data_IF_224835616092
#
_entry.id   IF_224835616092
#
_cell.length_a   1.000
_cell.length_b   1.000
_cell.length_c   1.000
_cell.angle_alpha   90.00
_cell.angle_beta   90.00
_cell.angle_gamma   90.00
#
_symmetry.space_group_name_H-M   'P 1'
#
loop_
_entity.id
_entity.type
_entity.pdbx_description
1 polymer ?
#
# COMPACT_ATOMS: atom_id res chain seq x y z
N UNK A 1 0.65 23.29 33.52
CA UNK A 1 1.78 23.03 33.10
C UNK A 1 2.17 21.60 32.63
N UNK A 2 0.96 20.53 32.70
CA UNK A 2 0.94 18.81 31.95
C UNK A 2 1.23 18.90 30.66
N UNK A 3 0.74 20.14 29.77
CA UNK A 3 0.87 20.25 28.04
C UNK A 3 2.07 19.25 27.60
N UNK A 4 3.32 20.26 27.28
CA UNK A 4 4.83 19.87 27.60
C UNK A 4 4.76 18.21 27.37
N UNK A 5 4.29 17.08 28.26
CA UNK A 5 4.76 16.10 28.68
C UNK A 5 3.91 15.10 28.03
N UNK A 6 2.93 15.76 26.77
CA UNK A 6 2.31 15.04 25.94
C UNK A 6 2.77 14.92 24.55
N UNK A 7 3.47 16.28 24.51
CA UNK A 7 3.88 16.21 22.80
C UNK A 7 5.46 16.08 22.73
N UNK A 8 6.01 15.62 23.49
CA UNK A 8 7.24 14.93 23.00
C UNK A 8 7.46 13.51 23.36
N UNK A 9 6.37 13.27 23.04
CA UNK A 9 5.97 11.52 22.83
C UNK A 9 5.13 11.31 21.54
N UNK A 10 5.35 12.16 20.54
CA UNK A 10 4.76 12.63 19.21
C UNK A 10 5.79 12.04 17.81
N UNK A 11 6.91 11.19 18.23
CA UNK A 11 8.28 11.16 17.20
C UNK A 11 7.85 9.69 16.92
N UNK A 12 7.63 8.63 18.06
CA UNK A 12 7.77 7.80 17.50
C UNK A 12 6.61 6.03 17.55
N UNK A 13 5.65 6.33 17.48
CA UNK A 13 4.90 4.90 16.93
C UNK A 13 3.36 5.34 16.36
N UNK A 14 2.56 4.73 15.64
CA UNK A 14 1.40 5.07 14.97
C UNK A 14 0.42 3.72 15.94
N UNK A 15 0.69 3.39 16.84
CA UNK A 15 0.02 2.49 18.01
C UNK A 15 -0.90 2.92 19.05
N UNK A 16 -0.74 4.25 19.58
CA UNK A 16 -1.35 4.39 20.31
C UNK A 16 -2.19 5.71 20.14
N UNK A 17 -3.72 5.65 19.91
CA UNK A 17 -4.51 6.01 19.39
C UNK A 17 -5.73 5.75 19.77
N UNK A 18 -5.45 5.74 21.24
CA UNK A 18 -6.39 5.98 22.85
C UNK A 18 -6.79 6.98 23.73
N UNK A 19 -7.89 7.95 24.07
CA UNK A 19 -8.16 8.77 25.09
C UNK A 19 -7.35 10.50 24.76
N UNK A 20 -8.02 11.69 24.65
CA UNK A 20 -9.42 12.26 24.71
C UNK A 20 -9.45 13.44 25.04
N UNK A 21 -10.06 14.24 24.21
CA UNK A 21 -10.18 15.67 24.32
C UNK A 21 -11.57 15.68 25.29
N UNK A 22 -11.31 16.97 26.52
CA UNK A 22 -12.19 17.69 27.27
C UNK A 22 -11.72 18.83 26.68
N UNK A 23 -11.74 20.23 26.74
CA UNK A 23 -12.45 20.92 27.48
C UNK A 23 -13.07 21.71 26.11
N UNK A 24 -14.61 21.70 26.52
CA UNK A 24 -15.46 23.12 25.48
C UNK A 24 -16.39 22.96 26.06
N UNK A 25 -16.89 22.23 27.05
CA UNK A 25 -18.58 22.19 27.67
C UNK A 25 -18.15 21.49 29.25
N UNK A 26 -17.66 21.69 30.41
CA UNK A 26 -17.97 21.20 31.78
C UNK A 26 -18.58 22.03 32.75
N UNK A 27 -19.84 22.77 33.12
CA UNK A 27 -19.59 22.71 34.13
C UNK A 27 -19.93 21.65 35.73
N UNK A 28 -19.18 21.93 36.68
CA UNK A 28 -19.46 21.10 37.48
C UNK A 28 -19.95 21.20 38.47
N UNK A 29 -20.91 19.55 39.16
CA UNK A 29 -21.54 19.73 40.11
C UNK A 29 -21.37 18.10 41.23
N UNK A 30 -21.47 18.83 42.41
CA UNK A 30 -20.65 17.89 43.08
C UNK A 30 -22.11 16.72 43.69
N UNK A 31 -21.36 15.33 44.70
CA UNK A 31 -22.08 14.12 44.64
C UNK A 31 -23.01 14.44 45.89
N UNK A 32 -23.79 13.69 45.19
CA UNK A 32 -25.03 12.46 45.53
C UNK A 32 -26.07 12.43 45.61
N UNK A 33 -26.96 11.09 45.13
CA UNK A 33 -27.95 10.77 44.53
C UNK A 33 -27.40 10.30 42.82
N UNK A 34 -27.54 9.21 42.47
CA UNK A 34 -27.82 8.61 41.25
C UNK A 34 -28.41 8.66 40.53
N UNK A 35 -29.37 9.74 40.60
CA UNK A 35 -30.79 10.29 39.47
C UNK A 35 -30.23 9.25 38.17
N UNK A 36 -31.27 8.95 37.11
CA UNK A 36 -31.65 8.60 36.15
C UNK A 36 -30.41 9.72 35.20
N UNK A 37 -31.11 10.79 35.63
CA UNK A 37 -29.97 12.13 34.84
C UNK A 37 -28.60 12.02 34.68
N UNK A 38 -27.91 11.65 35.89
CA UNK A 38 -26.76 11.69 35.62
C UNK A 38 -25.77 10.08 34.93
N UNK A 39 -26.81 8.98 34.98
CA UNK A 39 -26.40 8.27 34.20
C UNK A 39 -26.61 8.74 32.92
N UNK A 40 -27.18 9.35 32.38
CA UNK A 40 -27.85 9.67 30.62
C UNK A 40 -26.28 10.88 30.37
N UNK A 41 -26.16 11.61 31.19
CA UNK A 41 -25.16 12.99 31.09
C UNK A 41 -23.91 12.15 31.40
N UNK A 42 -23.23 11.24 32.10
CA UNK A 42 -22.02 10.41 32.09
C UNK A 42 -21.77 9.68 30.67
N UNK A 43 -22.88 8.66 29.91
CA UNK A 43 -23.04 7.83 28.77
C UNK A 43 -23.02 9.16 27.58
N UNK A 44 -23.61 10.04 27.69
CA UNK A 44 -22.94 11.50 26.39
C UNK A 44 -21.50 11.56 26.88
N UNK A 45 -20.91 11.44 27.44
CA UNK A 45 -19.92 12.04 27.93
C UNK A 45 -19.16 10.84 27.35
N UNK A 46 -18.92 9.46 28.16
CA UNK A 46 -18.10 8.48 27.49
C UNK A 46 -18.90 8.55 25.79
N UNK A 47 -19.62 8.82 25.08
CA UNK A 47 -19.90 8.60 23.57
C UNK A 47 -18.98 9.83 22.83
N UNK A 48 -19.12 10.66 23.39
CA UNK A 48 -18.06 11.93 22.67
C UNK A 48 -17.16 11.58 22.94
N UNK A 49 -16.45 11.36 24.12
CA UNK A 49 -14.97 10.72 23.91
C UNK A 49 -14.56 9.36 23.46
N UNK A 50 -15.58 8.79 22.97
CA UNK A 50 -14.99 7.69 21.84
C UNK A 50 -14.24 6.72 23.42
N UNK A 51 -15.37 6.21 24.54
CA UNK A 51 -14.49 5.76 25.93
C UNK A 51 -15.42 4.39 26.17
N UNK A 52 -14.79 3.15 25.39
CA UNK A 52 -15.24 2.02 25.07
C UNK A 52 -15.71 1.10 26.77
N UNK A 53 -14.55 1.39 27.48
CA UNK A 53 -14.80 1.29 29.20
C UNK A 53 -16.28 1.65 29.98
N UNK A 54 -16.26 3.04 29.89
CA UNK A 54 -17.39 3.40 29.67
C UNK A 54 -18.89 3.43 29.28
N UNK A 55 -18.76 3.01 28.17
CA UNK A 55 -19.67 2.64 27.51
C UNK A 55 -20.01 1.81 27.64
N UNK A 56 -19.04 -0.07 27.69
CA UNK A 56 -19.67 -1.12 28.09
C UNK A 56 -20.10 -1.26 29.33
N UNK A 57 -19.14 -0.44 30.87
CA UNK A 57 -20.10 -0.34 31.71
C UNK A 57 -21.50 0.27 31.80
N UNK A 58 -21.70 1.14 31.45
CA UNK A 58 -23.01 1.56 31.08
C UNK A 58 -24.00 0.43 30.60
N UNK A 59 -23.96 0.18 29.64
CA UNK A 59 -24.51 -0.86 29.08
C UNK A 59 -25.10 -2.36 30.06
N UNK A 60 -24.03 -2.93 30.68
CA UNK A 60 -23.84 -3.71 31.28
C UNK A 60 -24.68 -4.31 32.54
N UNK A 61 -24.59 -2.28 33.12
CA UNK A 61 -25.14 -2.22 34.73
C UNK A 61 -26.65 -1.97 34.52
N UNK A 62 -27.13 -0.84 34.13
CA UNK A 62 -28.71 -0.68 33.53
C UNK A 62 -29.15 -0.86 32.91
N UNK A 63 -29.94 -2.03 32.93
CA UNK A 63 -31.21 -2.52 32.28
C UNK A 63 -32.41 -1.83 31.53
N UNK A 64 -32.55 -1.10 32.99
CA UNK A 64 -34.11 0.10 33.32
C UNK A 64 -33.91 0.97 32.70
N UNK A 65 -32.39 1.52 32.55
CA UNK A 65 -31.74 3.01 32.04
C UNK A 65 -31.83 2.82 30.49
N UNK A 66 -31.58 1.50 29.52
CA UNK A 66 -31.61 1.48 28.44
C UNK A 66 -32.97 1.87 27.95
N UNK A 67 -34.14 1.43 28.41
CA UNK A 67 -35.39 1.74 27.87
C UNK A 67 -35.96 3.08 27.85
N UNK A 68 -35.19 3.88 28.26
CA UNK A 68 -35.45 5.56 28.60
C UNK A 68 -34.09 6.41 27.64
N UNK A 69 -33.23 5.49 27.20
CA UNK A 69 -32.19 6.00 26.15
C UNK A 69 -32.10 5.60 24.95
N UNK A 70 -32.24 6.94 23.81
CA UNK A 70 -32.96 7.10 22.30
C UNK A 70 -31.98 6.35 21.80
N UNK A 71 -32.94 5.51 20.52
CA UNK A 71 -31.76 4.29 19.99
C UNK A 71 -30.52 5.18 19.23
N UNK A 72 -30.91 6.15 18.73
CA UNK A 72 -29.02 7.25 18.31
C UNK A 72 -28.07 6.74 19.52
N UNK A 73 -28.39 7.21 20.77
CA UNK A 73 -27.38 7.07 21.40
C UNK A 73 -26.64 5.35 21.62
N UNK A 74 -27.67 4.53 21.74
CA UNK A 74 -27.32 3.04 21.62
C UNK A 74 -26.60 2.63 20.24
N UNK A 75 -26.95 3.18 19.55
CA UNK A 75 -26.11 2.88 17.75
C UNK A 75 -24.81 3.52 18.00
N UNK A 76 -24.94 4.63 18.63
CA UNK A 76 -23.43 5.27 18.62
C UNK A 76 -22.70 4.34 19.69
N UNK A 77 -23.35 3.97 20.29
CA UNK A 77 -22.44 2.85 21.24
C UNK A 77 -22.07 1.79 21.15
N UNK A 78 -22.61 1.41 20.29
CA UNK A 78 -21.83 0.08 19.08
C UNK A 78 -21.53 0.84 18.33
N UNK A 79 -21.39 1.79 17.71
CA UNK A 79 -20.27 2.05 16.59
C UNK A 79 -18.57 2.30 17.44
N UNK A 80 -18.57 3.04 18.43
CA UNK A 80 -17.71 3.06 19.67
C UNK A 80 -16.97 1.49 19.96
N UNK A 81 -18.02 0.53 20.64
CA UNK A 81 -17.29 -1.02 20.61
C UNK A 81 -17.03 -1.96 19.66
N UNK A 82 -17.44 -1.52 18.17
CA UNK A 82 -17.17 -2.25 16.84
C UNK A 82 -16.09 -1.67 16.85
N UNK A 83 -15.46 -0.18 16.61
CA UNK A 83 -14.50 0.65 16.37
C UNK A 83 -13.47 -0.04 16.99
N UNK A 84 -13.52 -0.19 18.41
CA UNK A 84 -12.17 -0.84 19.07
C UNK A 84 -11.92 -1.87 19.08
N UNK A 85 -13.11 -2.90 18.63
CA UNK A 85 -12.56 -4.28 17.52
C UNK A 85 -12.08 -4.32 17.09
N UNK A 86 -11.82 -3.16 16.38
CA UNK A 86 -11.77 -3.58 14.55
C UNK A 86 -12.45 -3.57 13.51
N UNK A 87 -13.49 -3.59 14.31
CA UNK A 87 -14.44 -3.82 13.27
C UNK A 87 -14.91 -2.86 12.49
N UNK A 88 -14.17 -2.10 11.54
CA UNK A 88 -14.57 -1.02 11.04
C UNK A 88 -16.12 -0.69 10.09
N UNK A 89 -16.01 -1.67 9.11
CA UNK A 89 -17.39 -1.84 8.91
C UNK A 89 -18.60 -1.50 9.60
N UNK A 90 -18.46 -2.17 10.66
CA UNK A 90 -19.53 -2.31 11.43
C UNK A 90 -19.56 -1.12 12.11
N UNK A 91 -18.62 -0.29 12.79
CA UNK A 91 -18.63 0.89 13.17
C UNK A 91 -19.04 1.84 12.05
N UNK A 92 -19.03 1.94 11.11
CA UNK A 92 -19.18 2.68 10.03
C UNK A 92 -20.61 2.74 9.72
N UNK A 93 -21.31 1.37 9.61
CA UNK A 93 -22.74 1.49 9.48
C UNK A 93 -23.71 2.20 10.56
N UNK A 94 -23.00 1.97 11.92
CA UNK A 94 -23.62 2.59 13.02
C UNK A 94 -23.51 4.17 12.96
N UNK A 95 -22.17 5.04 12.39
CA UNK A 95 -21.83 6.04 12.12
C UNK A 95 -22.74 6.69 11.53
N UNK A 96 -22.95 6.18 9.81
CA UNK A 96 -23.77 6.56 8.86
C UNK A 96 -25.38 6.59 9.57
N UNK A 97 -25.88 5.88 9.93
CA UNK A 97 -27.49 5.40 10.56
C UNK A 97 -27.27 6.57 11.41
N UNK A 98 -26.50 7.25 12.19
CA UNK A 98 -26.80 8.30 13.54
C UNK A 98 -26.38 9.53 12.78
N UNK A 99 -25.91 9.92 11.68
CA UNK A 99 -25.43 10.95 10.69
C UNK A 99 -26.56 11.29 9.67
N UNK A 100 -26.97 10.23 9.63
CA UNK A 100 -28.28 10.44 8.25
C UNK A 100 -29.35 11.12 9.59
N UNK A 101 -29.14 10.78 10.41
CA UNK A 101 -30.94 10.98 11.26
C UNK A 101 -30.63 12.39 12.31
N UNK A 102 -29.29 12.47 12.24
CA UNK A 102 -29.04 13.51 12.87
C UNK A 102 -27.47 14.06 12.56
N UNK A 103 -27.58 15.15 11.54
CA UNK A 103 -26.31 15.25 10.76
C UNK A 103 -25.34 16.66 11.55
N UNK A 104 -26.33 17.28 12.43
CA UNK A 104 -25.64 18.38 13.78
C UNK A 104 -24.83 17.64 14.81
N UNK A 105 -24.73 16.20 14.74
CA UNK A 105 -23.84 15.62 15.81
C UNK A 105 -21.97 15.53 15.27
N UNK A 106 -21.99 16.54 15.35
CA UNK A 106 -20.44 16.86 15.27
C UNK A 106 -19.69 15.92 15.70
N UNK A 107 -19.68 15.52 16.99
CA UNK A 107 -18.76 14.47 17.20
C UNK A 107 -18.66 13.00 17.21
N UNK A 108 -20.14 13.16 16.64
CA UNK A 108 -20.16 11.52 15.68
C UNK A 108 -19.94 11.65 14.24
N UNK A 109 -20.15 13.02 13.67
CA UNK A 109 -19.76 13.27 12.73
C UNK A 109 -18.11 12.76 12.34
N UNK A 110 -17.09 13.54 13.34
CA UNK A 110 -15.65 13.50 13.40
C UNK A 110 -15.29 12.23 14.07
N UNK A 111 -15.93 11.28 14.56
CA UNK A 111 -15.49 9.58 14.76
C UNK A 111 -15.53 9.06 13.61
N UNK A 112 -16.94 9.02 12.87
CA UNK A 112 -17.28 8.76 11.13
C UNK A 112 -16.13 8.65 10.64
N UNK A 113 -15.58 9.84 10.73
CA UNK A 113 -14.23 10.68 9.87
C UNK A 113 -12.97 9.57 9.74
N UNK A 114 -12.80 9.06 10.90
CA UNK A 114 -11.78 8.85 11.87
C UNK A 114 -11.78 7.37 11.58
N UNK A 115 -13.02 6.88 11.50
CA UNK A 115 -13.13 5.43 11.33
C UNK A 115 -13.62 5.22 9.50
N UNK A 116 -13.60 6.25 8.64
CA UNK A 116 -13.69 5.58 7.16
C UNK A 116 -11.71 6.38 6.67
N UNK A 117 -11.61 7.04 7.90
CA UNK A 117 -10.26 7.25 7.30
C UNK A 117 -9.26 5.73 7.77
N UNK A 118 -9.50 5.46 8.53
CA UNK A 118 -8.80 4.31 9.00
C UNK A 118 -9.02 2.71 8.40
N UNK A 119 -10.34 2.92 8.02
CA UNK A 119 -10.98 1.65 7.00
C UNK A 119 -10.53 2.15 5.47
N UNK A 120 -9.73 3.40 5.30
CA UNK A 120 -9.23 3.25 3.90
C UNK A 120 -9.91 3.65 3.01
N UNK A 121 -11.33 4.59 3.85
CA UNK A 121 -12.69 4.98 2.68
C UNK A 121 -12.02 6.60 3.10
N UNK A 122 -11.06 7.12 1.72
CA UNK A 122 -9.96 8.45 1.71
C UNK A 122 -11.27 9.20 1.69
N UNK A 123 -12.39 9.12 0.55
CA UNK A 123 -12.86 9.64 0.09
C UNK A 123 -14.02 10.32 0.81
N UNK A 124 -14.59 9.63 1.44
CA UNK A 124 -15.88 9.74 2.56
C UNK A 124 -15.23 10.57 3.71
N UNK A 125 -14.10 9.94 3.83
CA UNK A 125 -13.38 10.94 5.14
C UNK A 125 -13.37 11.73 4.92
N UNK A 126 -12.71 12.43 3.83
CA UNK A 126 -12.51 13.62 3.21
C UNK A 126 -14.17 14.66 3.48
N UNK A 127 -14.90 13.94 2.69
CA UNK A 127 -16.28 14.47 2.72
C UNK A 127 -16.95 15.01 4.08
N UNK A 128 -16.72 13.74 5.12
CA UNK A 128 -17.14 13.93 6.34
C UNK A 128 -16.34 15.34 6.68
N UNK A 129 -15.34 15.70 6.84
CA UNK A 129 -14.44 16.14 7.42
C UNK A 129 -14.56 17.96 7.07
N UNK A 130 -14.64 18.08 5.40
CA UNK A 130 -14.82 19.25 4.76
C UNK A 130 -16.30 19.50 5.67
N UNK A 131 -17.47 19.00 5.79
CA UNK A 131 -18.80 19.33 6.06
C UNK A 131 -18.65 19.57 7.53
N UNK A 132 -18.01 19.08 8.26
CA UNK A 132 -17.18 19.39 9.76
C UNK A 132 -16.89 20.83 9.64
N UNK A 133 -15.65 20.83 8.66
CA UNK A 133 -14.98 22.33 9.00
C UNK A 133 -16.02 23.60 8.21
N UNK A 134 -17.01 23.72 7.63
CA UNK A 134 -17.88 24.54 7.11
C UNK A 134 -19.24 24.82 8.20
N UNK A 135 -18.96 24.03 9.27
CA UNK A 135 -19.75 24.30 10.78
C UNK A 135 -19.26 25.50 11.66
N UNK A 136 -19.85 26.39 12.12
CA UNK A 136 -19.44 27.11 12.99
C UNK A 136 -18.33 26.50 14.57
N UNK A 137 -16.99 26.66 14.16
CA UNK A 137 -16.04 25.96 15.01
C UNK A 137 -15.38 27.24 15.73
N UNK A 138 -15.11 26.91 16.79
CA UNK A 138 -13.63 27.78 17.75
C UNK A 138 -12.56 27.65 16.64
N UNK A 139 -11.53 28.26 16.92
CA UNK A 139 -10.27 28.80 15.58
C UNK A 139 -9.84 26.91 15.57
N UNK A 140 -9.33 26.79 17.11
CA UNK A 140 -8.44 25.53 17.41
C UNK A 140 -9.25 24.12 17.00
N UNK A 141 -10.48 24.09 16.88
CA UNK A 141 -11.56 23.33 16.10
C UNK A 141 -11.17 22.69 14.80
N UNK A 142 -11.44 24.00 13.98
CA UNK A 142 -11.21 24.32 12.79
C UNK A 142 -10.01 23.93 12.23
N UNK A 143 -8.98 24.38 12.95
CA UNK A 143 -7.14 23.91 12.83
C UNK A 143 -6.96 22.45 13.17
N UNK A 144 -7.78 21.75 13.94
CA UNK A 144 -7.61 20.10 14.08
C UNK A 144 -7.91 19.60 12.50
N UNK A 145 -8.90 20.35 12.24
CA UNK A 145 -9.67 19.16 11.18
C UNK A 145 -9.04 19.82 9.76
N UNK A 146 -8.62 21.20 10.02
CA UNK A 146 -7.80 21.54 8.58
C UNK A 146 -6.33 20.58 8.61
N UNK A 147 -6.08 19.99 9.59
CA UNK A 147 -4.59 18.90 9.89
C UNK A 147 -5.21 17.64 9.17
N UNK A 148 -6.06 17.54 10.02
CA UNK A 148 -6.83 16.16 9.15
C UNK A 148 -7.02 15.65 7.97
N UNK A 149 -8.07 17.05 7.27
CA UNK A 149 -8.13 16.83 5.85
C UNK A 149 -7.00 16.85 5.47
N UNK A 150 -5.85 17.67 5.21
CA UNK A 150 -4.52 17.44 4.66
C UNK A 150 -3.57 16.33 4.82
N UNK A 151 -4.20 15.39 6.28
CA UNK A 151 -3.08 13.93 6.22
C UNK A 151 -4.26 12.97 5.39
N UNK A 152 -5.62 13.34 5.46
CA UNK A 152 -6.43 12.51 4.49
C UNK A 152 -5.69 12.72 2.89
N UNK A 153 -6.00 13.76 2.92
CA UNK A 153 -5.55 13.72 1.14
C UNK A 153 -3.93 13.49 0.59
N UNK A 154 -3.24 13.57 1.72
CA UNK A 154 -1.63 12.99 1.62
C UNK A 154 -1.78 11.64 1.31
N UNK A 155 -2.98 10.52 1.70
CA UNK A 155 -3.16 9.43 1.24
C UNK A 155 -3.10 8.98 -0.33
N UNK A 156 -3.57 10.04 -0.90
CA UNK A 156 -3.87 10.05 -2.61
C UNK A 156 -2.98 10.81 -3.12
N UNK A 157 -1.53 11.16 -2.61
CA UNK A 157 -0.48 11.71 -3.70
C UNK A 157 0.10 10.93 -4.50
N UNK A 158 0.91 11.89 -4.94
CA UNK A 158 1.78 11.10 -6.10
C UNK A 158 2.93 10.47 -5.07
N UNK A 159 3.13 8.86 -5.68
CA UNK A 159 4.24 8.29 -4.98
C UNK A 159 5.30 8.24 -6.23
N UNK A 160 6.63 8.81 -5.54
CA UNK A 160 7.25 7.99 -6.73
C UNK A 160 8.52 7.80 -6.05
N UNK A 161 9.40 6.48 -6.54
CA UNK A 161 10.58 5.51 -6.39
C UNK A 161 11.38 5.80 -7.16
N UNK A 162 12.29 5.85 -6.82
CA UNK A 162 13.28 5.22 -8.09
C UNK A 162 14.93 4.60 -7.51
N UNK A 163 16.14 4.18 -8.26
CA UNK A 163 17.08 4.01 -8.06
C UNK A 163 17.93 4.19 -9.11
N UNK A 164 19.62 3.82 -8.81
CA UNK A 164 20.20 4.05 -9.73
C UNK A 164 21.56 2.49 -9.15
N UNK A 165 22.32 2.24 -10.20
CA UNK A 165 23.66 1.00 -9.82
C UNK A 165 24.39 1.98 -10.63
N UNK A 166 25.66 1.52 -10.01
CA UNK A 166 27.07 1.61 -10.89
C UNK A 166 27.47 -0.03 -11.54
N UNK A 167 27.60 0.05 -12.80
CA UNK A 167 27.87 -1.41 -13.69
C UNK A 167 29.24 -1.09 -14.12
N UNK A 168 29.89 -2.39 -13.73
CA UNK A 168 31.33 -2.61 -14.07
C UNK A 168 31.49 -4.11 -14.25
N UNK A 169 31.05 -4.00 -15.70
CA UNK A 169 30.74 -5.55 -15.88
C UNK A 169 31.93 -5.61 -17.34
N UNK A 170 32.27 -6.99 -17.23
CA UNK A 170 33.51 -7.91 -17.78
C UNK A 170 32.79 -8.59 -19.35
N UNK A 171 31.79 -8.63 -19.72
CA UNK A 171 31.34 -9.49 -20.43
C UNK A 171 29.92 -9.06 -21.01
N UNK A 172 29.84 -7.70 -21.17
CA UNK A 172 28.10 -7.28 -21.15
C UNK A 172 27.38 -7.91 -22.20
N UNK A 173 28.10 -9.02 -23.21
CA UNK A 173 28.13 -9.49 -25.00
C UNK A 173 27.60 -10.82 -24.37
N UNK A 174 27.74 -11.48 -23.13
CA UNK A 174 27.28 -12.54 -22.37
C UNK A 174 28.16 -14.01 -23.61
N UNK A 175 29.10 -13.59 -23.72
CA UNK A 175 30.12 -14.31 -24.69
C UNK A 175 30.71 -15.62 -23.75
N UNK A 176 30.41 -17.20 -23.92
CA UNK A 176 30.90 -18.15 -23.38
C UNK A 176 32.61 -17.70 -23.12
N UNK A 177 32.86 -19.02 -21.63
CA UNK A 177 34.75 -18.39 -21.17
C UNK A 177 35.50 -18.81 -22.77
N UNK A 178 36.23 -18.35 -22.87
CA UNK A 178 36.97 -18.76 -24.37
C UNK A 178 37.75 -20.15 -24.14
N UNK A 179 37.42 -20.87 -24.74
CA UNK A 179 38.41 -22.14 -25.17
C UNK A 179 37.14 -23.69 -25.32
N UNK A 180 35.57 -22.88 -25.82
CA UNK A 180 35.38 -24.29 -26.75
C UNK A 180 34.89 -24.08 -28.15
N UNK A 181 35.80 -24.29 -28.75
CA UNK A 181 35.11 -23.99 -30.40
C UNK A 181 34.52 -25.60 -30.83
N UNK A 182 33.05 -24.91 -31.34
CA UNK A 182 32.27 -26.70 -31.97
C UNK A 182 32.08 -26.00 -33.60
N UNK A 183 32.83 -27.33 -34.21
CA UNK A 183 32.95 -27.18 -35.59
C UNK A 183 33.55 -26.20 -36.12
N UNK A 184 34.04 -25.58 -35.99
CA UNK A 184 34.94 -24.37 -36.45
C UNK A 184 34.29 -22.96 -36.07
N UNK A 185 32.92 -22.57 -35.39
CA UNK A 185 32.40 -21.71 -34.62
C UNK A 185 33.61 -21.42 -33.18
N UNK A 186 33.94 -19.69 -33.60
CA UNK A 186 35.04 -19.10 -32.75
C UNK A 186 33.97 -18.17 -31.52
N UNK A 187 33.81 -17.94 -30.19
CA UNK A 187 32.90 -17.54 -29.56
C UNK A 187 33.68 -15.83 -30.06
N UNK A 188 33.21 -14.97 -29.62
CA UNK A 188 33.47 -13.28 -29.94
C UNK A 188 34.29 -13.21 -28.86
N UNK A 189 34.88 -12.19 -28.36
CA UNK A 189 35.80 -12.01 -27.44
C UNK A 189 34.47 -11.05 -26.48
N UNK A 190 34.94 -11.11 -25.04
CA UNK A 190 34.23 -10.83 -24.11
C UNK A 190 34.41 -9.04 -23.61
N UNK A 191 33.21 -8.41 -24.43
CA UNK A 191 33.28 -7.10 -24.46
C UNK A 191 32.82 -6.08 -22.80
N UNK A 192 33.76 -5.03 -22.10
CA UNK A 192 33.62 -4.57 -20.86
C UNK A 192 32.29 -3.57 -21.37
N UNK A 193 31.95 -2.88 -20.08
CA UNK A 193 30.68 -1.92 -20.25
C UNK A 193 30.72 -1.32 -18.84
N UNK A 194 31.27 0.02 -18.50
CA UNK A 194 30.75 0.43 -17.51
C UNK A 194 29.98 1.42 -17.53
N UNK A 195 28.68 1.70 -16.67
CA UNK A 195 27.65 2.07 -16.56
C UNK A 195 27.00 2.26 -15.46
N UNK A 196 25.42 2.75 -15.54
CA UNK A 196 24.32 3.06 -14.73
C UNK A 196 23.12 2.39 -14.83
N UNK A 197 22.28 1.27 -14.44
CA UNK A 197 21.04 0.86 -14.16
C UNK A 197 20.73 1.91 -13.37
N UNK A 198 19.51 1.90 -14.07
CA UNK A 198 18.17 2.64 -13.07
C UNK A 198 16.97 2.81 -13.17
N UNK A 199 16.13 3.02 -12.71
CA UNK A 199 14.69 2.39 -12.48
C UNK A 199 14.00 3.64 -11.84
N UNK A 200 12.84 4.00 -12.17
CA UNK A 200 11.80 4.72 -11.46
C UNK A 200 10.31 4.05 -11.55
N UNK A 201 9.40 4.50 -10.43
CA UNK A 201 8.32 4.59 -10.75
C UNK A 201 7.27 5.71 -10.01
N UNK A 202 6.27 6.54 -11.24
CA UNK A 202 5.37 6.73 -10.18
C UNK A 202 4.26 6.35 -10.27
N UNK A 203 3.29 6.26 -8.97
CA UNK A 203 2.07 5.80 -8.98
C UNK A 203 1.15 6.66 -8.35
N UNK A 204 -0.05 7.07 -9.04
CA UNK A 204 -1.47 7.77 -8.26
C UNK A 204 -2.52 6.85 -8.19
N UNK A 205 -2.80 7.21 -6.94
CA UNK A 205 -4.59 6.72 -6.87
C UNK A 205 -5.42 7.72 -6.62
N UNK A 206 -6.53 7.50 -6.66
CA UNK A 206 -7.92 8.18 -6.73
C UNK A 206 -8.84 7.40 -6.24
N UNK A 207 -8.87 8.08 -5.01
CA UNK A 207 -10.03 7.14 -4.43
C UNK A 207 -11.31 7.95 -4.67
N UNK A 208 -12.27 6.33 -4.58
CA UNK A 208 -13.67 7.14 -4.53
C UNK A 208 -14.68 5.98 -3.18
N UNK A 209 -15.50 6.37 -3.51
CA UNK A 209 -16.50 5.77 -2.33
C UNK A 209 -16.32 4.52 -2.04
N UNK A 210 -16.60 4.49 -0.67
CA UNK A 210 -17.04 2.99 -0.49
C UNK A 210 -15.70 1.76 -0.42
N UNK A 211 -14.25 2.38 -0.59
CA UNK A 211 -13.64 2.18 -0.11
C UNK A 211 -12.58 1.61 -1.78
N UNK A 212 -13.43 2.21 -2.66
CA UNK A 212 -12.52 1.55 -4.07
C UNK A 212 -11.78 2.48 -4.91
N UNK A 213 -10.83 2.64 -5.62
CA UNK A 213 -9.83 3.46 -5.99
C UNK A 213 -9.74 3.22 -7.77
N UNK A 214 -9.24 4.11 -8.38
CA UNK A 214 -8.50 4.22 -9.21
C UNK A 214 -6.94 4.12 -9.26
N UNK A 215 -6.31 3.66 -10.35
CA UNK A 215 -4.74 3.87 -10.33
C UNK A 215 -3.93 4.06 -11.34
N UNK A 216 -3.37 5.03 -11.56
CA UNK A 216 -2.14 4.80 -12.57
C UNK A 216 -0.84 4.87 -12.18
N UNK A 217 0.00 4.23 -12.95
CA UNK A 217 1.53 3.67 -12.68
C UNK A 217 1.98 3.65 -13.82
N UNK A 218 3.16 4.99 -13.81
CA UNK A 218 4.38 4.78 -15.22
C UNK A 218 5.44 3.96 -13.81
N UNK A 219 5.89 3.62 -14.79
CA UNK A 219 7.82 2.92 -14.57
C UNK A 219 8.78 3.01 -15.42
N UNK A 220 10.00 2.97 -15.59
CA UNK A 220 10.88 2.89 -16.23
C UNK A 220 12.48 1.97 -15.63
N UNK A 221 12.67 1.61 -16.74
CA UNK A 221 14.53 0.65 -15.91
C UNK A 221 15.05 1.18 -17.09
N UNK A 222 16.18 0.89 -16.83
CA UNK A 222 17.29 0.82 -18.14
C UNK A 222 18.54 1.01 -17.91
N UNK A 223 19.62 0.09 -18.71
CA UNK A 223 21.51 0.48 -18.22
C UNK A 223 21.46 1.26 -19.49
N UNK A 224 22.27 2.10 -19.16
CA UNK A 224 23.12 2.88 -20.07
C UNK A 224 24.97 2.45 -19.87
N UNK A 225 25.39 2.54 -20.81
CA UNK A 225 27.41 2.51 -20.42
C UNK A 225 28.21 3.38 -20.99
N UNK A 226 29.28 3.76 -20.47
CA UNK A 226 29.61 4.91 -21.30
C UNK A 226 30.89 4.75 -21.90
N UNK A 227 31.11 3.33 -21.92
CA UNK A 227 32.38 2.74 -23.16
C UNK A 227 31.97 1.76 -23.90
N UNK A 228 30.26 1.42 -24.10
CA UNK A 228 29.69 0.64 -24.99
C UNK A 228 28.51 0.97 -24.84
N UNK A 229 27.72 1.85 -25.62
CA UNK A 229 26.50 2.40 -25.92
C UNK A 229 25.28 1.27 -26.97
N UNK A 230 26.48 0.24 -27.40
CA UNK A 230 25.33 -0.66 -28.21
C UNK A 230 24.62 -1.06 -27.26
N UNK A 231 25.02 -1.85 -26.24
CA UNK A 231 24.29 -2.28 -25.05
C UNK A 231 23.12 -1.79 -23.89
N UNK A 232 22.71 -0.30 -24.17
CA UNK A 232 22.11 0.56 -24.23
C UNK A 232 20.89 -0.36 -23.93
N UNK A 233 19.97 -0.19 -22.72
CA UNK A 233 18.39 -0.67 -22.60
C UNK A 233 17.82 0.33 -22.05
N UNK A 234 16.45 -0.16 -22.29
CA UNK A 234 15.45 1.06 -21.61
C UNK A 234 14.08 0.64 -22.15
N UNK A 235 13.48 0.71 -20.88
CA UNK A 235 11.89 -0.32 -21.11
C UNK A 235 11.06 0.89 -20.27
N UNK A 236 10.07 1.25 -20.50
CA UNK A 236 8.69 2.03 -20.15
C UNK A 236 7.32 1.21 -19.92
N UNK A 237 6.95 1.60 -18.65
CA UNK A 237 5.58 0.79 -18.96
C UNK A 237 4.60 1.90 -18.26
N UNK A 238 3.33 1.91 -18.57
CA UNK A 238 1.85 2.34 -18.55
C UNK A 238 0.88 1.77 -17.74
N UNK A 239 0.35 1.54 -16.82
CA UNK A 239 -1.01 0.93 -16.49
C UNK A 239 -2.20 1.72 -15.54
N UNK A 240 -3.06 1.44 -16.30
CA UNK A 240 -4.15 2.20 -15.31
C UNK A 240 -5.31 0.89 -14.98
N UNK A 241 -5.41 1.18 -13.55
CA UNK A 241 -6.34 -0.20 -13.13
C UNK A 241 -7.00 0.31 -12.45
N UNK A 242 -7.98 -0.54 -11.90
CA UNK A 242 -9.20 -0.11 -10.74
C UNK A 242 -8.49 -1.35 -9.28
N UNK A 243 -9.24 -0.68 -8.09
CA UNK A 243 -9.27 -1.70 -6.74
C UNK A 243 -9.72 -1.07 -6.19
N UNK A 244 -9.65 -2.26 -4.64
CA UNK A 244 -10.60 -1.88 -3.95
C UNK A 244 -9.75 -1.94 -2.40
N UNK A 245 -9.56 -1.23 -1.29
CA UNK A 245 -8.87 -1.21 -0.15
C UNK A 245 -9.70 -1.26 0.76
N UNK A 246 -9.59 -1.95 2.39
CA UNK A 246 -9.87 -1.47 3.25
C UNK A 246 -8.42 -1.63 4.32
N UNK A 247 -8.93 -1.33 5.81
CA UNK A 247 -8.09 -1.93 6.62
C UNK A 247 -7.17 -3.52 6.77
N UNK A 248 -7.62 -4.29 5.94
CA UNK A 248 -7.45 -5.99 6.05
C UNK A 248 -7.19 -6.35 4.97
N UNK A 249 -7.61 -5.61 3.90
CA UNK A 249 -7.49 -6.01 2.17
C UNK A 249 -6.93 -4.96 1.49
N UNK A 250 -6.65 -5.25 0.63
CA UNK A 250 -5.92 -4.08 -1.04
C UNK A 250 -6.39 -5.37 -2.30
N UNK A 251 -7.21 -4.91 -2.99
CA UNK A 251 -7.10 -5.90 -4.51
C UNK A 251 -6.94 -4.94 -5.11
N UNK A 252 -5.98 -5.12 -6.58
CA UNK A 252 -5.93 -4.11 -7.76
C UNK A 252 -5.71 -4.75 -8.69
N UNK A 253 -6.62 -4.28 -10.02
CA UNK A 253 -6.05 -5.11 -10.90
C UNK A 253 -5.82 -3.83 -12.42
N UNK A 254 -4.71 -4.15 -12.81
CA UNK A 254 -4.00 -3.02 -13.87
C UNK A 254 -3.66 -3.67 -14.70
N UNK A 255 -4.52 -3.56 -15.69
CA UNK A 255 -4.01 -4.07 -17.07
C UNK A 255 -2.71 -2.38 -17.50
N UNK A 256 -1.65 -3.12 -18.91
CA UNK A 256 -0.57 -2.48 -18.51
C UNK A 256 0.00 -2.75 -20.08
N UNK A 257 0.73 -1.35 -20.71
CA UNK A 257 1.38 -1.66 -21.75
C UNK A 257 3.12 -1.30 -21.43
N UNK A 258 3.96 -2.05 -22.00
CA UNK A 258 5.16 -1.84 -21.83
C UNK A 258 5.90 -1.33 -23.48
N UNK A 259 6.78 -1.04 -23.20
CA UNK A 259 7.78 -0.57 -24.88
C UNK A 259 9.00 -1.16 -24.08
N UNK A 260 10.18 -1.74 -24.83
CA UNK A 260 11.26 -1.82 -24.76
C UNK A 260 12.06 -1.35 -26.31
N UNK A 261 13.40 -0.95 -25.77
CA UNK A 261 14.15 -0.34 -26.66
C UNK A 261 15.69 -1.10 -26.13
N UNK A 262 16.59 -1.51 -27.30
CA UNK A 262 17.87 -2.03 -27.18
C UNK A 262 18.40 -1.29 -28.54
N UNK A 263 19.77 -1.16 -28.26
CA UNK A 263 20.77 -0.49 -28.90
C UNK A 263 21.30 -1.57 -29.96
N UNK A 264 20.97 -2.99 -29.74
CA UNK A 264 20.92 -3.99 -30.97
C UNK A 264 22.61 -4.30 -30.95
N UNK A 265 23.36 -4.12 -29.64
CA UNK A 265 24.42 -4.70 -29.50
C UNK A 265 25.14 -5.32 -30.80
N UNK A 266 25.33 -6.45 -31.03
CA UNK A 266 26.88 -6.12 -32.23
C UNK A 266 26.24 -5.62 -34.12
N UNK A 267 25.12 -5.62 -33.69
CA UNK A 267 24.43 -5.01 -35.09
C UNK A 267 23.88 -3.53 -34.31
N UNK A 268 24.21 -3.43 -33.93
CA UNK A 268 24.05 -1.53 -33.21
C UNK A 268 24.28 -0.93 -34.01
N UNK A 269 23.22 0.29 -34.83
CA UNK A 269 23.98 0.92 -36.07
C UNK A 269 23.71 2.65 -34.85
N UNK A 270 23.56 2.35 -34.18
CA UNK A 270 23.91 3.98 -33.12
C UNK A 270 22.79 3.92 -32.53
N UNK A 271 22.43 4.22 -31.15
CA UNK A 271 21.07 4.73 -30.52
C UNK A 271 19.93 3.25 -30.53
N UNK A 272 19.07 4.06 -29.28
CA UNK A 272 17.88 2.97 -29.03
C UNK A 272 17.18 2.71 -30.26
N UNK A 273 16.90 1.02 -30.31
CA UNK A 273 15.89 0.29 -31.31
C UNK A 273 14.49 -0.04 -30.58
N UNK A 274 13.40 0.30 -31.08
CA UNK A 274 12.15 -0.50 -30.88
C UNK A 274 12.64 -1.93 -30.75
N UNK A 275 12.54 -2.76 -29.19
CA UNK A 275 12.95 -4.23 -29.34
C UNK A 275 11.71 -4.81 -29.15
N UNK A 276 10.85 -4.73 -28.02
CA UNK A 276 9.39 -5.44 -28.09
C UNK A 276 8.32 -4.43 -27.71
N UNK A 277 7.44 -4.97 -27.56
CA UNK A 277 5.77 -4.58 -27.00
C UNK A 277 5.20 -5.03 -26.27
N UNK A 278 4.91 -5.15 -24.73
CA UNK A 278 4.19 -6.25 -24.12
C UNK A 278 3.09 -5.89 -23.72
N UNK A 279 2.00 -6.55 -23.35
CA UNK A 279 0.83 -6.07 -23.10
C UNK A 279 0.37 -7.35 -21.96
N UNK A 280 -0.55 -6.75 -21.28
CA UNK A 280 -0.82 -7.65 -20.37
C UNK A 280 -1.77 -7.24 -18.92
N UNK A 281 -1.45 -7.98 -17.92
CA UNK A 281 -2.70 -7.38 -16.75
C UNK A 281 -1.90 -8.12 -15.25
N UNK A 282 -1.48 -7.12 -14.64
CA UNK A 282 -1.36 -7.36 -13.36
C UNK A 282 -2.62 -7.51 -12.51
N UNK A 283 -2.41 -8.20 -11.18
CA UNK A 283 -3.50 -8.20 -10.07
C UNK A 283 -2.14 -8.46 -9.09
N UNK A 284 -2.73 -7.31 -7.95
CA UNK A 284 -2.38 -7.26 -6.94
C UNK A 284 -2.84 -7.41 -5.56
N UNK A 285 -2.77 -8.63 -4.70
CA UNK A 285 -3.59 -8.41 -3.67
C UNK A 285 -2.62 -8.06 -1.94
N UNK A 286 -3.06 -7.41 -1.02
CA UNK A 286 -2.41 -7.43 0.32
C UNK A 286 -3.61 -8.13 0.97
N UNK A 287 -3.42 -8.92 2.18
CA UNK A 287 -4.11 -9.73 3.11
C UNK A 287 -3.88 -9.20 4.48
N UNK A 288 -4.25 -8.79 5.15
CA UNK A 288 -4.38 -9.47 6.51
C UNK A 288 -4.90 -10.18 7.79
N UNK A 289 -4.40 -11.33 7.21
CA UNK A 289 -5.16 -12.60 7.87
C UNK A 289 -5.10 -12.57 9.08
N UNK A 290 -4.16 -12.37 9.85
CA UNK A 290 -4.53 -12.10 11.33
C UNK A 290 -3.71 -10.73 11.79
N UNK A 291 -3.63 -10.45 13.17
CA UNK A 291 -2.63 -8.99 13.93
C UNK A 291 -1.45 -9.28 13.53
N UNK A 292 -0.73 -10.36 13.17
CA UNK A 292 0.82 -10.72 13.52
C UNK A 292 1.14 -11.22 11.55
N UNK A 293 -0.02 -11.46 11.14
CA UNK A 293 0.27 -12.22 9.67
C UNK A 293 -0.41 -11.74 8.66
N UNK A 294 0.76 -11.15 7.38
CA UNK A 294 -0.12 -10.73 6.14
C UNK A 294 0.64 -11.25 4.77
N UNK A 295 -0.34 -11.95 3.98
CA UNK A 295 -0.09 -12.46 2.74
C UNK A 295 -0.15 -11.38 1.70
N UNK A 296 0.98 -11.17 0.94
CA UNK A 296 0.91 -10.54 -0.14
C UNK A 296 1.37 -11.75 -1.76
N UNK A 297 -0.17 -10.90 -2.52
CA UNK A 297 -0.20 -11.80 -4.11
C UNK A 297 0.26 -11.11 -5.53
N UNK A 298 1.03 -11.48 -5.88
CA UNK A 298 1.28 -10.38 -7.81
C UNK A 298 1.34 -11.70 -8.56
N UNK A 299 0.31 -11.84 -9.25
CA UNK A 299 0.01 -12.60 -10.36
C UNK A 299 0.52 -11.00 -12.06
N UNK A 300 0.79 -11.72 -12.59
CA UNK A 300 0.98 -11.15 -13.70
C UNK A 300 0.42 -12.31 -15.45
N UNK A 301 0.06 -12.10 -15.97
CA UNK A 301 -0.52 -12.65 -17.46
C UNK A 301 0.00 -11.63 -18.46
N UNK A 302 1.15 -11.30 -19.23
CA UNK A 302 1.68 -10.72 -20.15
C UNK A 302 1.91 -11.76 -21.53
N UNK A 303 1.82 -10.96 -22.49
CA UNK A 303 1.77 -11.30 -23.95
C UNK A 303 2.91 -10.42 -24.10
N UNK A 304 4.36 -10.81 -25.02
CA UNK A 304 5.56 -10.13 -24.95
C UNK A 304 5.11 -10.45 -27.26
N UNK A 305 5.81 -9.35 -27.79
CA UNK A 305 5.92 -9.11 -29.10
C UNK A 305 7.15 -8.50 -29.43
N UNK A 306 8.27 -9.37 -30.27
CA UNK A 306 9.62 -8.78 -30.57
C UNK A 306 9.42 -8.42 -32.03
N UNK A 307 10.17 -7.16 -31.89
CA UNK A 307 10.06 -6.45 -33.40
C UNK A 307 10.87 -7.43 -34.65
N UNK A 308 11.82 -7.84 -34.10
CA UNK A 308 13.09 -8.28 -35.09
C UNK A 308 13.22 -10.15 -34.72
N UNK A 309 13.04 -10.50 -33.52
CA UNK A 309 13.19 -11.92 -32.76
C UNK A 309 11.76 -12.36 -32.46
N UNK A 310 10.74 -13.11 -33.79
CA UNK A 310 9.55 -12.97 -33.49
C UNK A 310 9.44 -14.45 -32.93
N UNK A 311 10.71 -15.20 -33.16
CA UNK A 311 10.09 -16.75 -32.28
C UNK A 311 10.14 -16.65 -30.89
N UNK A 312 10.96 -15.27 -30.50
CA UNK A 312 10.44 -15.20 -29.18
C UNK A 312 9.17 -14.55 -28.64
N UNK A 313 8.61 -14.55 -29.36
CA UNK A 313 7.29 -13.73 -29.31
C UNK A 313 6.35 -14.86 -27.80
N UNK A 314 5.56 -14.72 -27.29
CA UNK A 314 5.37 -15.69 -26.39
C UNK A 314 3.99 -15.08 -25.09
N UNK A 315 3.49 -16.08 -24.34
CA UNK A 315 3.12 -15.39 -23.66
C UNK A 315 3.54 -15.81 -21.84
N UNK A 316 3.46 -14.91 -20.99
CA UNK A 316 4.00 -15.20 -20.01
C UNK A 316 2.82 -14.96 -18.81
N UNK A 317 2.92 -15.93 -17.92
CA UNK A 317 1.81 -16.32 -16.92
C UNK A 317 3.17 -16.45 -15.34
N UNK A 318 2.90 -15.58 -14.35
CA UNK A 318 3.55 -15.53 -13.16
C UNK A 318 2.75 -15.33 -11.84
N UNK A 319 2.88 -16.11 -10.86
CA UNK A 319 2.34 -15.96 -9.50
C UNK A 319 3.15 -15.87 -8.73
N UNK A 320 3.26 -15.33 -7.56
CA UNK A 320 4.47 -14.39 -6.53
C UNK A 320 3.83 -14.70 -5.00
N UNK A 321 3.64 -15.78 -4.15
CA UNK A 321 2.55 -15.05 -3.09
C UNK A 321 3.83 -15.20 -2.22
N UNK A 322 3.90 -14.19 -0.91
CA UNK A 322 4.42 -13.94 0.06
C UNK A 322 3.65 -13.70 1.44
N UNK A 323 4.32 -14.59 2.13
CA UNK A 323 3.71 -14.68 3.95
C UNK A 323 4.50 -13.52 4.77
N UNK A 324 4.13 -12.63 5.41
CA UNK A 324 4.81 -12.17 6.33
C UNK A 324 4.36 -12.04 7.63
N UNK A 325 5.05 -12.77 8.85
CA UNK A 325 5.00 -12.89 9.96
C UNK A 325 5.97 -11.08 10.55
N UNK A 326 4.92 -10.86 11.85
CA UNK A 326 5.30 -9.75 12.10
C UNK A 326 5.30 -9.89 13.79
N UNK A 327 7.02 -10.77 14.24
CA UNK A 327 6.80 -11.18 15.67
C UNK A 327 6.58 -9.65 16.63
N UNK A 328 6.84 -8.25 16.18
CA UNK A 328 6.71 -7.29 17.15
C UNK A 328 6.96 -6.06 16.00
N UNK A 329 7.04 -4.77 16.17
CA UNK A 329 6.78 -3.60 15.35
C UNK A 329 8.17 -3.24 14.75
N UNK A 330 9.07 -4.27 15.18
CA UNK A 330 10.84 -3.67 14.62
C UNK A 330 11.20 -4.88 13.66
N UNK A 331 10.73 -6.28 13.77
CA UNK A 331 11.05 -7.27 13.00
C UNK A 331 9.85 -7.88 11.97
N UNK A 332 10.40 -8.30 11.09
CA UNK A 332 9.52 -9.56 9.94
C UNK A 332 10.46 -10.67 9.85
N UNK A 333 9.33 -11.65 9.57
CA UNK A 333 10.04 -12.39 9.47
C UNK A 333 9.57 -13.07 7.57
N UNK A 334 9.85 -13.23 6.64
CA UNK A 334 8.88 -13.84 5.33
C UNK A 334 9.52 -14.60 4.58
N UNK A 335 8.42 -15.52 3.97
CA UNK A 335 8.75 -16.76 3.25
C UNK A 335 7.56 -16.73 1.80
N UNK A 336 8.19 -16.71 0.94
CA UNK A 336 7.54 -16.70 -0.65
C UNK A 336 7.94 -17.47 -1.42
N UNK A 337 7.37 -17.50 -2.44
CA UNK A 337 7.06 -18.51 -3.18
C UNK A 337 6.96 -17.66 -4.60
N UNK A 338 7.37 -18.16 -5.98
CA UNK A 338 7.14 -17.70 -7.25
C UNK A 338 6.96 -19.03 -8.51
N UNK A 339 6.68 -18.99 -8.87
CA UNK A 339 5.94 -19.36 -10.25
C UNK A 339 5.91 -18.87 -11.16
N UNK A 340 7.12 -19.26 -12.79
CA UNK A 340 6.32 -18.45 -13.82
C UNK A 340 6.69 -19.07 -15.16
N UNK A 341 5.82 -19.18 -16.06
CA UNK A 341 5.69 -19.99 -17.11
C UNK A 341 5.81 -18.87 -18.22
N UNK A 342 6.94 -19.28 -19.38
CA UNK A 342 7.21 -18.81 -20.69
C UNK A 342 6.42 -19.69 -21.38
N UNK A 343 5.85 -19.20 -22.78
CA UNK A 343 5.65 -20.26 -23.38
C UNK A 343 5.85 -19.08 -25.03
N UNK A 344 7.20 -19.43 -25.65
CA UNK A 344 7.12 -19.06 -26.69
C UNK A 344 6.69 -19.49 -28.45
N UNK A 345 6.73 -18.81 -29.14
CA UNK A 345 6.54 -19.64 -30.44
C UNK A 345 7.59 -21.14 -30.62
N UNK A 346 8.79 -20.31 -30.50
CA UNK A 346 9.62 -21.45 -30.38
C UNK A 346 9.99 -22.31 -28.95
N UNK A 347 9.40 -23.60 -29.02
CA UNK A 347 9.68 -24.28 -27.79
C UNK A 347 10.43 -24.38 -26.88
N UNK A 348 11.99 -24.14 -27.87
CA UNK A 348 12.93 -24.51 -27.30
C UNK A 348 13.58 -23.06 -26.21
N UNK A 349 12.48 -21.56 -26.51
CA UNK A 349 13.16 -20.64 -26.01
C UNK A 349 11.76 -20.40 -24.74
N UNK A 350 11.43 -21.23 -24.38
CA UNK A 350 10.04 -22.02 -23.51
C UNK A 350 10.85 -22.37 -22.01
N UNK A 351 10.11 -21.52 -21.08
CA UNK A 351 10.82 -22.38 -19.82
C UNK A 351 9.67 -22.43 -18.98
N UNK A 352 10.11 -23.22 -17.47
CA UNK A 352 9.29 -22.90 -16.47
C UNK A 352 10.29 -22.59 -15.43
N UNK A 353 9.79 -21.66 -14.05
CA UNK A 353 10.64 -21.06 -13.27
C UNK A 353 10.28 -21.27 -12.16
N UNK A 354 10.34 -21.99 -10.57
CA UNK A 354 10.13 -21.81 -9.18
C UNK A 354 11.40 -20.94 -8.68
N UNK A 355 10.50 -20.54 -7.54
CA UNK A 355 11.75 -19.60 -6.73
C UNK A 355 11.25 -19.56 -5.52
N UNK A 356 11.71 -19.68 -4.59
CA UNK A 356 11.55 -19.45 -3.25
C UNK A 356 12.27 -18.52 -2.52
N UNK A 357 12.00 -17.54 -1.59
CA UNK A 357 12.45 -16.36 -1.10
C UNK A 357 12.60 -16.14 0.47
N UNK A 358 13.01 -16.62 1.18
CA UNK A 358 13.19 -16.41 2.52
C UNK A 358 13.34 -15.19 3.04
N UNK A 359 12.95 -14.36 3.84
CA UNK A 359 13.66 -12.83 3.64
C UNK A 359 13.27 -12.05 5.36
N UNK A 360 14.16 -11.92 6.25
CA UNK A 360 14.00 -11.44 7.48
C UNK A 360 14.56 -9.76 7.74
N UNK A 361 13.95 -9.05 9.09
CA UNK A 361 14.78 -7.63 9.18
C UNK A 361 14.93 -7.98 10.57
N UNK A 362 15.86 -7.77 11.46
CA UNK A 362 15.68 -7.19 13.17
C UNK A 362 16.06 -5.66 12.84
N UNK A 363 15.34 -5.05 13.88
CA UNK A 363 15.50 -3.65 14.32
C UNK A 363 15.70 -3.03 12.51
N UNK A 364 14.33 -2.61 12.31
CA UNK A 364 13.67 -2.17 10.89
C UNK A 364 12.54 -0.98 11.85
N UNK A 365 12.96 0.09 12.30
CA UNK A 365 12.33 1.33 12.87
C UNK A 365 12.33 1.81 11.29
N UNK A 366 10.93 2.71 10.93
CA UNK A 366 10.84 3.41 9.63
C UNK A 366 10.74 2.94 8.64
N UNK A 367 10.68 1.24 8.15
CA UNK A 367 10.86 0.46 6.95
C UNK A 367 9.31 -0.04 6.47
N UNK A 368 8.37 0.34 7.26
CA UNK A 368 7.08 -0.78 7.06
C UNK A 368 6.26 -0.20 5.96
N UNK A 369 6.33 0.82 5.77
CA UNK A 369 5.66 1.08 4.12
C UNK A 369 6.59 1.28 2.84
N UNK A 370 8.19 1.60 3.00
CA UNK A 370 8.84 1.72 1.87
C UNK A 370 9.58 0.50 1.57
N UNK A 371 9.48 -0.89 1.91
CA UNK A 371 10.64 -1.29 1.81
C UNK A 371 10.30 -2.26 0.33
N UNK A 372 8.72 -2.93 1.03
CA UNK A 372 8.78 -4.15 0.28
C UNK A 372 8.50 -3.78 -1.14
N UNK A 373 8.30 -2.58 -1.93
CA UNK A 373 8.48 -2.92 -3.14
C UNK A 373 9.62 -2.78 -3.71
N UNK A 374 10.70 -2.46 -2.70
CA UNK A 374 12.06 -2.66 -3.33
C UNK A 374 12.10 -3.91 -3.20
N UNK A 375 11.87 -5.14 -2.80
CA UNK A 375 12.28 -6.25 -3.09
C UNK A 375 11.59 -6.90 -4.83
N UNK A 376 10.52 -6.30 -5.47
CA UNK A 376 10.32 -6.60 -6.37
C UNK A 376 11.39 -5.98 -7.16
N UNK A 377 12.28 -4.69 -7.22
CA UNK A 377 13.50 -4.45 -7.77
C UNK A 377 14.45 -5.73 -8.11
N UNK A 378 14.62 -6.59 -7.14
CA UNK A 378 15.42 -7.18 -7.51
C UNK A 378 15.41 -8.58 -8.09
N UNK A 379 14.40 -8.28 -9.30
CA UNK A 379 14.00 -9.26 -10.17
C UNK A 379 15.05 -8.75 -11.47
N UNK A 380 15.52 -7.69 -11.37
CA UNK A 380 16.57 -7.99 -12.65
C UNK A 380 17.99 -7.73 -12.37
N UNK A 381 18.40 -8.65 -11.48
CA UNK A 381 20.07 -8.61 -10.78
C UNK A 381 20.24 -9.87 -10.59
N UNK A 382 19.76 -10.79 -11.08
CA UNK A 382 20.92 -11.95 -11.30
C UNK A 382 21.53 -12.57 -12.34
N UNK A 383 22.64 -12.62 -12.22
CA UNK A 383 23.81 -13.22 -13.56
C UNK A 383 22.93 -14.68 -13.94
N UNK A 384 22.98 -14.52 -15.20
CA UNK A 384 22.85 -16.03 -15.79
C UNK A 384 23.91 -16.94 -15.18
N UNK A 385 23.93 -17.36 -14.01
CA UNK A 385 24.58 -19.26 -14.49
C UNK A 385 23.86 -19.87 -14.89
N UNK A 386 24.23 -20.01 -16.33
CA UNK A 386 23.78 -21.10 -16.98
C UNK A 386 24.52 -22.33 -16.53
N UNK A 387 23.59 -23.00 -15.64
CA UNK A 387 23.92 -24.15 -15.44
C UNK A 387 23.28 -25.44 -16.62
N UNK A 388 24.01 -25.47 -17.48
CA UNK A 388 23.90 -27.06 -18.25
C UNK A 388 25.34 -26.95 -19.08
#
# INVERSE_FOLDING_TARGET
>A
MKIIAYIRLMQGNPSAMTFILLILFSSSVPAKQKNQGIVHTDFINYLVNNDPVGVKNTLQYCDKCLQNIDPLFLDWANAILEYHKKNYAESIQYYRKIISARPDWYSARLQLATVLYLNKDILSAEEQLRKLRSEHLTEEAAGLIDRFIARVQKTDHWSFRGGFTYLNEKNINNVPPSGRSIRGWKPEKPQSGKGVMFWGEAEKRFSLPDNFFVITRLATSGKTYWNNHSYDELDGSVGVGAGYRNVNTMVQFIPFYEKSYYSGGQTSDGGLQSYSDTTGIKVETEFQLASRWRLYSDAKLDKNEYKKKTYLNGYRYSLNETLIYFPDSRQYISAGLGYSMLRTEEKDSSFNKSAFRPGGCTNGMEVYQRSYKLLMVIKNTWTETSGE
#
